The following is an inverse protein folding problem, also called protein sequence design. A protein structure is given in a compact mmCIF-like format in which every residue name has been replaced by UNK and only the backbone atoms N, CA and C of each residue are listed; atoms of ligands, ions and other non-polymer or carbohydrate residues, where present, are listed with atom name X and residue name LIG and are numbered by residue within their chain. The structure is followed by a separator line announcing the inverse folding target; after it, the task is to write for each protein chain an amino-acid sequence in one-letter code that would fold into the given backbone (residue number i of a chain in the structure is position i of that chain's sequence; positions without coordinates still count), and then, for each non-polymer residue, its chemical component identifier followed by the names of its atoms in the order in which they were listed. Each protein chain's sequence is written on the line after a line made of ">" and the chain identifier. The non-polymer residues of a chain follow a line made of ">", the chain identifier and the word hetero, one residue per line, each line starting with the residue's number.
data_IF_009269640852
#
_entry.id   IF_009269640852
#
_cell.length_a   1.000
_cell.length_b   1.000
_cell.length_c   1.000
_cell.angle_alpha   90.00
_cell.angle_beta   90.00
_cell.angle_gamma   90.00
#
_symmetry.space_group_name_H-M   'P 1'
#
loop_
_entity.id
_entity.type
_entity.pdbx_description
1 polymer ?
#
# COMPACT_ATOMS: atom_id res chain seq x y z
N UNK A 1 10.77 10.00 -2.35
CA UNK A 1 9.62 9.49 -1.68
C UNK A 1 9.93 9.54 -0.72
N UNK A 2 9.04 10.12 0.28
CA UNK A 2 8.51 10.43 1.53
C UNK A 2 9.33 9.33 2.91
N UNK A 3 9.68 10.09 4.10
CA UNK A 3 10.09 8.92 4.77
C UNK A 3 8.56 8.36 5.07
N UNK A 4 7.84 8.40 5.26
CA UNK A 4 6.27 7.58 5.61
C UNK A 4 6.21 6.89 3.98
N UNK A 5 6.17 7.07 2.98
CA UNK A 5 6.48 6.38 1.85
C UNK A 5 7.77 5.45 1.85
N UNK A 6 8.47 5.55 2.51
CA UNK A 6 9.65 4.43 2.79
C UNK A 6 8.84 3.47 3.98
N UNK A 7 8.51 4.15 5.00
CA UNK A 7 7.74 3.06 5.91
C UNK A 7 6.69 2.65 5.29
N UNK A 8 6.36 2.64 5.08
CA UNK A 8 4.94 2.06 4.01
C UNK A 8 5.63 0.80 3.34
N UNK A 9 6.51 1.26 2.27
CA UNK A 9 6.90 0.11 1.41
C UNK A 9 7.66 -0.80 2.25
N UNK A 10 8.47 -0.81 3.42
CA UNK A 10 9.34 -1.45 4.19
C UNK A 10 8.53 -2.46 4.88
N UNK A 11 7.00 -2.36 4.83
CA UNK A 11 6.18 -2.86 5.43
C UNK A 11 5.24 -3.78 4.56
N UNK A 12 5.59 -3.50 3.50
CA UNK A 12 4.74 -4.34 2.32
C UNK A 12 5.64 -5.45 1.94
N UNK A 13 6.17 -6.09 2.01
CA UNK A 13 7.24 -7.32 1.61
C UNK A 13 6.62 -8.58 1.56
N UNK A 14 5.53 -8.80 2.22
CA UNK A 14 3.95 -9.73 1.97
C UNK A 14 2.89 -9.04 2.06
N UNK A 15 2.17 -9.75 1.27
CA UNK A 15 0.01 -9.29 1.36
C UNK A 15 0.06 -8.75 2.55
N UNK A 16 -0.57 -7.91 3.03
CA UNK A 16 -0.44 -6.57 4.60
C UNK A 16 -2.10 -6.15 4.33
N UNK A 17 -2.66 -6.11 5.42
CA UNK A 17 -4.40 -5.71 5.28
C UNK A 17 -3.77 -4.08 6.03
N UNK A 18 -4.86 -3.16 5.48
CA UNK A 18 -4.97 -1.77 5.67
C UNK A 18 -5.00 -1.54 7.11
N UNK A 19 -5.40 -2.44 8.28
CA UNK A 19 -5.70 -2.52 9.49
C UNK A 19 -4.37 -3.11 10.22
N UNK A 20 -3.55 -4.00 9.64
CA UNK A 20 -2.57 -4.33 10.28
C UNK A 20 -1.33 -2.80 9.93
N UNK A 21 -1.10 -2.20 8.64
CA UNK A 21 -0.10 -1.18 8.25
C UNK A 21 -0.32 -0.23 9.05
N UNK A 22 -1.92 -0.04 10.07
CA UNK A 22 -1.76 1.13 10.66
C UNK A 22 -1.43 0.84 11.80
N UNK A 23 -1.62 -0.40 11.95
CA UNK A 23 -0.80 -0.79 13.78
C UNK A 23 0.40 -0.67 13.59
N UNK A 24 1.12 -1.12 12.77
CA UNK A 24 2.79 -1.51 12.87
C UNK A 24 3.23 -0.18 12.63
N UNK A 25 2.44 0.78 11.81
CA UNK A 25 3.48 2.08 11.15
C UNK A 25 2.89 3.16 12.40
N UNK A 26 2.07 2.95 13.80
CA UNK A 26 1.12 3.53 14.56
C UNK A 26 0.66 4.78 13.87
N UNK A 27 -0.08 5.02 12.51
CA UNK A 27 -0.39 6.10 11.73
C UNK A 27 -2.18 6.32 11.71
N UNK A 28 -2.40 7.32 11.66
CA UNK A 28 -3.70 7.63 11.11
C UNK A 28 -4.38 6.72 10.11
N UNK A 29 -5.69 6.48 10.42
CA UNK A 29 -5.64 5.65 8.82
C UNK A 29 -5.79 6.86 7.68
N UNK A 30 -6.27 8.22 7.78
CA UNK A 30 -6.47 8.83 6.75
C UNK A 30 -4.73 8.86 6.09
N UNK A 31 -4.08 9.27 7.17
CA UNK A 31 -2.45 9.21 6.56
C UNK A 31 -1.90 8.08 6.02
N UNK A 32 -2.41 6.83 6.18
CA UNK A 32 -1.77 5.80 5.46
C UNK A 32 -2.60 5.81 4.15
N UNK A 33 -3.82 6.09 4.23
CA UNK A 33 -4.55 5.60 2.85
C UNK A 33 -4.56 7.02 2.26
N UNK A 34 -3.71 7.94 2.14
CA UNK A 34 -3.26 9.02 1.40
C UNK A 34 -1.92 8.41 0.78
N UNK A 35 -0.99 8.07 1.82
CA UNK A 35 0.29 7.30 1.33
C UNK A 35 0.16 6.01 0.20
N UNK A 36 -0.83 5.56 0.87
CA UNK A 36 -1.16 4.22 -0.22
C UNK A 36 -1.81 5.02 -1.76
N UNK A 37 -2.73 5.79 -1.34
CA UNK A 37 -3.09 6.24 -2.70
C UNK A 37 -2.05 7.29 -3.76
N UNK A 38 -1.09 7.43 -2.71
CA UNK A 38 0.32 7.46 -4.19
C UNK A 38 0.92 6.61 -4.38
N UNK A 39 1.16 5.42 -3.84
CA UNK A 39 2.20 4.35 -3.96
C UNK A 39 1.26 3.56 -5.31
N UNK A 40 0.12 3.69 -4.98
CA UNK A 40 -0.20 2.95 -5.88
C UNK A 40 -0.67 3.60 -7.23
N UNK A 41 -0.88 4.97 -7.23
CA UNK A 41 -0.42 6.07 -8.40
C UNK A 41 0.55 5.53 -8.84
N UNK A 42 1.58 5.53 -8.42
CA UNK A 42 2.89 5.17 -8.82
C UNK A 42 3.15 4.02 -9.23
N UNK A 43 2.58 2.67 -9.21
CA UNK A 43 2.59 1.68 -9.63
C UNK A 43 3.42 0.77 -8.40
N UNK A 44 3.78 1.35 -7.18
CA UNK A 44 4.60 0.87 -6.52
C UNK A 44 3.82 0.03 -5.20
N UNK A 45 2.59 -0.07 -5.53
CA UNK A 45 1.79 -0.79 -4.71
C UNK A 45 0.53 -1.54 -5.10
N UNK A 46 0.44 -2.64 -4.73
CA UNK A 46 -0.85 -3.50 -5.62
C UNK A 46 -2.04 -3.05 -4.41
N UNK A 47 -3.12 -3.44 -4.49
CA UNK A 47 -4.32 -3.79 -4.26
C UNK A 47 -5.29 -5.17 -4.52
N UNK A 48 -5.36 -6.06 -3.10
CA UNK A 48 -6.18 -7.41 -3.09
C UNK A 48 -7.57 -7.38 -2.51
N UNK A 49 -8.31 -7.70 -3.07
CA UNK A 49 -9.38 -8.16 -2.39
C UNK A 49 -9.47 -9.48 -1.64
N UNK A 50 -9.03 -9.42 0.05
CA UNK A 50 -8.52 -10.60 0.56
C UNK A 50 -7.23 -10.47 0.13
N UNK A 51 -6.67 -11.50 0.47
CA UNK A 51 -5.34 -12.56 0.16
C UNK A 51 -4.60 -12.51 -1.30
N UNK A 52 -6.09 -12.75 -2.21
CA UNK A 52 -5.40 -13.88 -3.43
C UNK A 52 -6.08 -13.14 -4.18
N UNK A 53 -6.84 -12.32 -4.63
CA UNK A 53 -7.40 -11.61 -5.63
C UNK A 53 -6.95 -10.03 -5.76
N UNK A 54 -5.43 -9.86 -6.96
CA UNK A 54 -5.43 -8.62 -7.18
C UNK A 54 -6.00 -7.91 -7.79
N UNK A 55 -6.77 -6.53 -7.63
CA UNK A 55 -7.52 -5.47 -8.34
C UNK A 55 -6.80 -4.74 -8.76
N UNK A 56 -7.22 -4.95 -10.50
CA UNK A 56 -6.85 -3.74 -11.67
C UNK A 56 -6.89 -2.39 -10.96
N UNK A 57 -5.98 -1.71 -11.23
CA UNK A 57 -6.27 -0.22 -10.99
C UNK A 57 -7.48 0.29 -11.48
N UNK A 58 -7.93 0.10 -12.65
CA UNK A 58 -9.20 0.61 -13.41
C UNK A 58 -10.42 0.35 -12.78
N UNK A 59 -10.57 -0.76 -12.03
CA UNK A 59 -11.55 -1.54 -10.85
C UNK A 59 -11.71 -0.90 -9.75
N UNK A 60 -10.29 -0.06 -9.52
CA UNK A 60 -10.36 0.35 -7.67
C UNK A 60 -11.27 0.87 -7.03
N UNK A 61 -12.03 0.76 -6.74
CA UNK A 61 -13.03 1.67 -6.11
C UNK A 61 -11.91 2.14 -4.18
N UNK A 62 -11.07 2.97 -4.48
CA UNK A 62 -9.99 3.00 -3.93
C UNK A 62 -10.16 3.95 -2.80
N UNK A 63 -11.03 4.54 -2.57
CA UNK A 63 -11.81 5.85 -2.03
C UNK A 63 -12.62 5.37 -0.67
N UNK A 64 -14.16 4.39 -1.31
CA UNK A 64 -14.71 3.84 -0.57
C UNK A 64 -14.41 2.51 0.11
N UNK A 65 -12.75 1.93 -0.54
CA UNK A 65 -12.58 0.37 -0.38
C UNK A 65 -11.49 0.32 0.44
N UNK A 66 -10.31 0.96 0.28
CA UNK A 66 -9.39 1.22 0.75
C UNK A 66 -9.00 0.34 2.15
N UNK A 67 -9.90 0.33 3.75
CA UNK A 67 -9.77 -0.12 4.17
C UNK A 67 -10.27 -1.45 4.02
N UNK A 68 -10.70 -2.16 3.20
CA UNK A 68 -10.85 -3.76 2.77
C UNK A 68 -10.17 -4.33 2.12
N UNK A 69 -9.13 -3.58 1.59
CA UNK A 69 -7.78 -4.09 0.67
C UNK A 69 -6.64 -4.80 1.08
N UNK A 70 -5.89 -5.70 1.20
CA UNK A 70 -4.59 -5.71 0.90
C UNK A 70 -3.41 -5.36 0.49
N UNK A 71 -2.91 -5.28 0.55
CA UNK A 71 -1.44 -4.33 -0.21
C UNK A 71 0.16 -4.85 -0.49
N UNK A 72 0.54 -4.73 -1.22
CA UNK A 72 1.74 -5.18 -1.57
C UNK A 72 3.00 -4.68 -2.26
N UNK A 73 3.80 -4.65 -2.47
CA UNK A 73 4.58 -3.49 -2.80
C UNK A 73 5.49 -4.48 -4.21
N UNK A 74 5.51 -3.38 -5.24
CA UNK A 74 5.69 -4.43 -6.49
C UNK A 74 7.53 -4.36 -6.70
N UNK A 75 7.61 -4.75 -7.39
CA UNK A 75 9.12 -4.83 -7.54
C UNK A 75 9.97 -3.50 -8.11
N UNK A 76 8.83 -2.75 -8.83
CA UNK A 76 9.48 -1.15 -9.06
C UNK A 76 9.42 -0.50 -7.83
N UNK A 77 8.21 -0.58 -6.86
CA UNK A 77 8.07 -0.30 -5.48
C UNK A 77 9.55 -1.13 -4.46
N UNK A 78 10.02 -1.78 -4.13
CA UNK A 78 11.10 -2.38 -3.89
C UNK A 78 12.38 -1.84 -4.45
N UNK A 79 12.39 -1.81 -5.69
CA UNK A 79 13.55 -0.91 -6.13
C UNK A 79 13.66 0.38 -5.64
N UNK A 80 12.67 1.02 -5.78
CA UNK A 80 12.71 2.69 -5.24
C UNK A 80 12.80 2.67 -4.11
N UNK A 81 12.42 1.61 -3.02
CA UNK A 81 12.79 1.67 -1.59
C UNK A 81 14.21 1.61 -1.37
N UNK A 82 14.76 0.28 -2.37
CA UNK A 82 16.29 -0.30 -2.34
C UNK A 82 17.30 1.20 -2.64
N UNK A 83 16.95 2.18 -3.45
CA UNK A 83 17.91 3.13 -3.64
C UNK A 83 17.48 4.36 -3.40
N UNK A 84 17.23 4.64 -2.25
CA UNK A 84 16.94 5.75 -1.61
C UNK A 84 18.42 5.63 -0.07
#
# INVERSE_FOLDING_TARGET
>A
MSDLEFDVLDELYFVTSFGQLCRTLQLAEQEVKEILRALVGKGWVKCFDGDTKEVVVSELSFDERYAQYHYLATKAGLFAHHSR
#
